data_IF_955285713979
#
_entry.id   IF_955285713979
#
_cell.length_a   1.000
_cell.length_b   1.000
_cell.length_c   1.000
_cell.angle_alpha   90.00
_cell.angle_beta   90.00
_cell.angle_gamma   90.00
#
_symmetry.space_group_name_H-M   'P 1'
#
loop_
_entity.id
_entity.type
_entity.pdbx_description
1 polymer ?
#
# COMPACT_ATOMS: atom_id res chain seq x y z
N UNK A 1 -74.39 12.94 44.05
CA UNK A 1 -73.13 12.41 44.68
C UNK A 1 -73.24 11.31 45.61
N UNK A 2 -72.83 10.26 44.89
CA UNK A 2 -72.96 8.69 45.70
C UNK A 2 -72.30 8.45 47.01
N UNK A 3 -73.22 8.34 48.04
CA UNK A 3 -72.63 7.45 49.39
C UNK A 3 -71.19 6.54 48.95
N UNK A 4 -71.08 6.20 48.48
CA UNK A 4 -69.74 4.97 47.88
C UNK A 4 -68.77 5.64 47.81
N UNK A 5 -68.76 6.91 46.94
CA UNK A 5 -67.71 7.67 45.95
C UNK A 5 -66.84 8.48 47.17
N UNK A 6 -67.73 9.12 48.36
CA UNK A 6 -66.95 9.50 49.77
C UNK A 6 -66.52 8.33 50.36
N UNK A 7 -67.09 7.15 50.87
CA UNK A 7 -66.00 6.26 51.05
C UNK A 7 -64.89 5.77 51.16
N UNK A 8 -64.57 5.81 49.80
CA UNK A 8 -63.66 5.41 48.83
C UNK A 8 -62.16 6.54 48.71
N UNK A 9 -63.30 7.56 48.76
CA UNK A 9 -61.63 8.78 49.08
C UNK A 9 -61.50 8.54 50.67
N UNK A 10 -62.19 8.31 51.75
CA UNK A 10 -61.75 8.79 53.08
C UNK A 10 -60.94 7.27 53.30
N UNK A 11 -61.03 6.13 52.66
CA UNK A 11 -60.14 4.97 52.56
C UNK A 11 -58.60 5.12 52.24
N UNK A 12 -58.57 6.00 50.65
CA UNK A 12 -57.49 6.09 50.46
C UNK A 12 -56.66 7.15 51.08
N UNK A 13 -57.09 8.04 51.22
CA UNK A 13 -56.83 9.51 52.10
C UNK A 13 -56.39 8.11 53.61
N UNK A 14 -56.97 7.86 54.32
CA UNK A 14 -56.37 6.50 55.65
C UNK A 14 -55.43 5.83 55.62
N UNK A 15 -55.01 5.48 54.08
CA UNK A 15 -53.73 4.46 53.53
C UNK A 15 -52.35 5.39 53.43
N UNK A 16 -52.74 6.81 52.62
CA UNK A 16 -51.75 7.67 52.61
C UNK A 16 -51.05 8.01 54.27
N UNK A 17 -51.87 8.60 55.47
CA UNK A 17 -51.11 8.83 56.27
C UNK A 17 -50.53 7.94 57.19
N UNK A 18 -51.01 6.24 57.02
CA UNK A 18 -50.48 5.31 57.75
C UNK A 18 -48.77 4.76 57.09
N UNK A 19 -48.90 5.40 55.91
CA UNK A 19 -47.72 5.40 55.20
C UNK A 19 -46.40 6.16 55.67
N UNK A 20 -47.20 7.87 56.40
CA UNK A 20 -46.53 8.60 56.46
C UNK A 20 -45.91 8.53 58.55
N UNK A 21 -47.05 7.82 58.48
CA UNK A 21 -46.72 7.07 60.19
C UNK A 21 -45.78 6.01 60.83
N UNK A 22 -45.70 5.63 59.42
CA UNK A 22 -44.16 4.39 59.66
C UNK A 22 -43.40 4.35 58.94
N UNK A 23 -43.30 5.96 58.50
CA UNK A 23 -42.22 6.59 57.83
C UNK A 23 -41.25 7.29 58.90
N UNK A 24 -41.83 7.41 59.92
CA UNK A 24 -41.20 8.60 60.99
C UNK A 24 -41.19 7.61 62.46
N UNK A 25 -41.32 6.19 62.31
CA UNK A 25 -41.44 5.96 63.68
C UNK A 25 -40.51 4.39 63.78
N UNK A 26 -39.26 4.78 63.06
CA UNK A 26 -38.21 3.36 63.22
C UNK A 26 -37.22 3.65 63.82
N UNK A 27 -37.13 4.02 64.78
CA UNK A 27 -36.16 3.99 65.33
C UNK A 27 -35.08 3.24 66.10
N UNK A 28 -34.24 2.56 65.80
CA UNK A 28 -33.69 1.09 66.22
C UNK A 28 -32.20 0.80 65.91
N UNK A 29 -31.31 1.31 66.79
CA UNK A 29 -29.91 1.08 66.65
C UNK A 29 -29.25 0.74 65.33
N UNK A 30 -28.61 0.49 64.68
CA UNK A 30 -27.31 0.34 64.01
C UNK A 30 -26.50 1.45 63.11
N UNK A 31 -25.42 1.18 63.73
CA UNK A 31 -24.33 2.38 63.75
C UNK A 31 -23.77 2.05 62.22
N UNK A 32 -24.32 2.49 60.94
CA UNK A 32 -23.63 2.57 59.88
C UNK A 32 -22.53 3.89 59.98
N UNK A 33 -21.25 3.18 59.98
CA UNK A 33 -20.38 4.14 59.81
C UNK A 33 -20.35 5.34 58.47
N UNK A 34 -20.34 6.13 58.10
CA UNK A 34 -20.30 7.35 56.94
C UNK A 34 -19.83 6.37 55.61
N UNK A 35 -20.35 5.95 54.96
CA UNK A 35 -19.63 5.38 53.62
C UNK A 35 -18.53 6.80 53.32
N UNK A 36 -17.48 6.45 53.34
CA UNK A 36 -16.26 7.56 52.82
C UNK A 36 -16.77 7.83 51.42
N UNK A 37 -17.06 9.15 51.14
CA UNK A 37 -17.07 9.35 49.67
C UNK A 37 -16.31 8.52 48.64
N UNK A 38 -16.94 8.01 47.63
CA UNK A 38 -15.94 7.11 46.40
C UNK A 38 -14.81 8.56 46.29
N UNK A 39 -13.70 8.02 46.26
CA UNK A 39 -12.73 8.79 45.74
C UNK A 39 -13.13 9.30 44.76
N UNK A 40 -13.00 10.63 44.13
CA UNK A 40 -12.61 11.37 42.94
C UNK A 40 -12.33 10.61 41.97
N UNK A 41 -12.74 10.31 41.10
CA UNK A 41 -12.04 9.31 40.08
C UNK A 41 -10.85 10.14 39.41
N UNK A 42 -9.81 10.04 39.15
CA UNK A 42 -8.17 10.37 38.66
C UNK A 42 -8.35 10.99 37.78
N UNK A 43 -7.53 12.29 37.80
CA UNK A 43 -8.33 13.05 36.94
C UNK A 43 -7.78 12.95 35.48
N UNK A 44 -6.98 11.89 35.06
CA UNK A 44 -6.20 11.49 34.37
C UNK A 44 -6.91 10.56 33.45
N UNK A 45 -7.88 9.67 34.12
CA UNK A 45 -8.71 8.66 33.69
C UNK A 45 -9.84 9.26 33.42
N UNK A 46 -10.65 10.32 33.73
CA UNK A 46 -11.69 11.31 33.39
C UNK A 46 -11.22 12.70 31.90
N UNK A 47 -9.83 12.67 31.90
CA UNK A 47 -9.22 12.89 30.68
C UNK A 47 -9.65 12.19 29.41
N UNK A 48 -9.38 10.48 29.42
CA UNK A 48 -9.01 9.44 28.70
C UNK A 48 -10.71 9.46 28.47
N UNK A 49 -11.43 9.27 29.42
CA UNK A 49 -12.82 9.26 29.16
C UNK A 49 -13.72 10.07 27.99
N UNK A 50 -13.44 11.37 28.14
CA UNK A 50 -13.80 12.17 27.74
C UNK A 50 -13.23 12.36 25.96
N UNK A 51 -11.92 12.42 25.81
CA UNK A 51 -11.29 11.78 24.27
C UNK A 51 -12.17 10.69 24.22
N UNK A 52 -12.33 9.53 24.68
CA UNK A 52 -12.75 8.93 23.67
C UNK A 52 -14.41 8.83 23.42
N UNK A 53 -15.01 9.90 24.45
CA UNK A 53 -16.47 9.63 24.22
C UNK A 53 -16.12 11.10 23.19
N UNK A 54 -15.38 11.86 23.19
CA UNK A 54 -15.41 12.90 21.52
C UNK A 54 -14.95 12.24 20.42
N UNK A 55 -14.25 10.91 20.36
CA UNK A 55 -13.68 10.13 19.29
C UNK A 55 -15.23 9.63 18.78
N UNK A 56 -16.11 9.17 19.69
CA UNK A 56 -17.18 7.97 19.62
C UNK A 56 -18.07 9.02 18.75
N UNK A 57 -18.29 10.33 19.43
CA UNK A 57 -19.00 11.26 18.86
C UNK A 57 -19.19 11.44 17.60
N UNK A 58 -17.13 12.31 17.39
CA UNK A 58 -17.31 12.43 15.83
C UNK A 58 -16.89 11.93 14.77
N UNK A 59 -16.96 10.34 15.50
CA UNK A 59 -17.04 8.77 14.28
C UNK A 59 -18.76 8.25 13.73
N UNK A 60 -19.40 8.99 14.59
CA UNK A 60 -20.87 8.86 15.00
C UNK A 60 -21.39 9.94 13.85
N UNK A 61 -20.99 10.93 14.21
CA UNK A 61 -21.19 12.05 13.47
C UNK A 61 -20.88 11.72 11.95
N UNK A 62 -19.73 11.29 11.44
CA UNK A 62 -18.82 11.32 10.08
C UNK A 62 -19.85 10.12 9.43
N UNK A 63 -20.82 9.40 10.15
CA UNK A 63 -21.19 8.13 9.69
C UNK A 63 -22.77 8.66 9.23
N UNK A 64 -22.58 9.29 10.21
CA UNK A 64 -24.42 10.20 10.02
C UNK A 64 -24.54 11.58 8.63
N UNK A 65 -23.27 11.89 8.78
CA UNK A 65 -23.33 12.47 7.80
C UNK A 65 -23.15 12.06 6.14
N UNK A 66 -22.49 11.05 5.84
CA UNK A 66 -21.86 10.62 4.83
C UNK A 66 -23.79 9.30 4.53
N UNK A 67 -24.79 9.35 5.39
CA UNK A 67 -25.83 8.04 5.55
C UNK A 67 -26.56 9.66 5.42
N UNK A 68 -26.89 10.71 5.48
CA UNK A 68 -27.42 11.84 5.34
C UNK A 68 -27.73 12.74 3.91
N UNK A 69 -26.51 12.01 2.87
CA UNK A 69 -26.70 12.34 1.41
C UNK A 69 -26.09 11.37 0.88
N UNK A 70 -26.51 10.48 0.58
CA UNK A 70 -26.09 8.74 0.05
C UNK A 70 -25.93 9.19 -1.25
N UNK A 71 -26.32 9.69 -1.88
CA UNK A 71 -26.27 9.83 -3.41
C UNK A 71 -24.86 10.45 -3.81
N UNK A 72 -24.81 11.76 -3.00
CA UNK A 72 -23.60 12.59 -3.02
C UNK A 72 -22.28 11.52 -2.60
N UNK A 73 -22.44 11.42 -1.59
CA UNK A 73 -21.27 10.50 -0.67
C UNK A 73 -20.88 9.08 -1.79
N UNK A 74 -21.90 8.28 -2.44
CA UNK A 74 -21.59 7.29 -3.19
C UNK A 74 -20.63 7.84 -4.12
N UNK A 75 -21.43 9.21 -4.80
CA UNK A 75 -20.76 9.82 -6.47
C UNK A 75 -19.18 9.86 -5.83
N UNK A 76 -19.33 10.51 -5.05
CA UNK A 76 -17.82 11.40 -4.73
C UNK A 76 -16.73 9.63 -4.41
N UNK A 77 -17.47 8.92 -3.66
CA UNK A 77 -16.48 7.44 -3.38
C UNK A 77 -16.01 7.01 -4.72
N UNK A 78 -17.03 6.84 -5.19
CA UNK A 78 -16.88 5.94 -6.99
C UNK A 78 -15.49 7.22 -7.87
N UNK A 79 -16.26 8.28 -7.42
CA UNK A 79 -14.86 8.74 -8.36
C UNK A 79 -13.33 8.96 -7.67
N UNK A 80 -13.31 8.61 -6.08
CA UNK A 80 -12.43 8.45 -5.34
C UNK A 80 -11.63 7.05 -6.67
N UNK A 81 -12.87 5.95 -5.88
CA UNK A 81 -12.13 4.81 -6.56
C UNK A 81 -11.93 4.70 -7.71
N UNK A 82 -12.29 4.99 -8.77
CA UNK A 82 -11.91 5.22 -10.37
C UNK A 82 -10.94 5.57 -10.44
N UNK A 83 -10.28 7.35 -9.70
CA UNK A 83 -9.12 7.50 -9.64
C UNK A 83 -7.95 7.08 -9.24
N UNK A 84 -8.41 6.32 -8.21
CA UNK A 84 -7.17 5.25 -7.93
C UNK A 84 -7.11 3.95 -8.50
N UNK A 85 -7.85 3.04 -8.87
CA UNK A 85 -8.26 2.22 -9.97
C UNK A 85 -6.97 2.62 -10.78
N UNK A 86 -6.59 3.54 -11.57
CA UNK A 86 -5.85 3.81 -12.63
C UNK A 86 -4.31 3.77 -11.85
N UNK A 87 -3.84 4.24 -11.36
CA UNK A 87 -2.49 3.80 -10.61
C UNK A 87 -2.37 2.59 -9.98
N UNK A 88 -3.32 2.43 -9.66
CA UNK A 88 -3.25 0.98 -8.61
C UNK A 88 -2.83 -0.13 -10.21
N UNK A 89 -3.85 0.16 -11.23
CA UNK A 89 -3.76 -1.13 -12.33
C UNK A 89 -2.50 -0.95 -13.33
N UNK A 90 -1.62 0.46 -13.42
CA UNK A 90 -0.29 0.90 -13.80
C UNK A 90 0.36 0.34 -12.79
N UNK A 91 0.60 0.10 -11.87
CA UNK A 91 1.55 -0.29 -10.89
C UNK A 91 1.59 -1.90 -10.91
N UNK A 92 0.49 -2.50 -11.01
CA UNK A 92 0.52 -4.15 -11.06
C UNK A 92 0.99 -4.55 -12.80
N UNK A 93 0.57 -3.75 -13.58
CA UNK A 93 1.36 -4.25 -14.74
C UNK A 93 2.89 -4.14 -14.60
N UNK A 94 2.81 -2.69 -13.92
CA UNK A 94 4.64 -2.96 -13.55
C UNK A 94 5.54 -3.69 -13.06
N UNK A 95 4.54 -3.84 -11.75
CA UNK A 95 5.23 -4.95 -10.59
C UNK A 95 5.19 -6.34 -12.28
N UNK A 96 4.16 -7.02 -12.68
CA UNK A 96 4.05 -7.83 -13.54
C UNK A 96 4.67 -7.82 -15.13
N UNK A 97 5.20 -6.78 -15.62
CA UNK A 97 6.27 -6.46 -16.39
C UNK A 97 7.60 -6.46 -16.19
N UNK A 98 7.79 -6.28 -15.12
CA UNK A 98 9.00 -6.24 -14.08
C UNK A 98 9.55 -7.78 -13.35
N UNK A 99 8.91 -8.40 -12.88
CA UNK A 99 9.03 -9.65 -13.21
C UNK A 99 9.22 -10.43 -14.01
N UNK A 100 8.65 -10.72 -14.72
CA UNK A 100 8.38 -11.49 -16.45
C UNK A 100 9.63 -11.24 -17.00
N UNK A 101 10.64 -9.77 -17.17
CA UNK A 101 11.74 -9.25 -17.06
C UNK A 101 12.78 -9.98 -16.27
N UNK A 102 12.62 -10.17 -15.27
CA UNK A 102 13.71 -11.25 -13.84
C UNK A 102 13.44 -12.36 -14.52
N UNK A 103 12.33 -13.18 -15.08
CA UNK A 103 12.19 -14.43 -14.79
C UNK A 103 12.78 -14.91 -16.25
N UNK A 104 12.55 -14.07 -17.65
CA UNK A 104 13.02 -14.49 -18.42
C UNK A 104 14.48 -13.85 -18.78
N UNK A 105 15.07 -13.16 -18.22
CA UNK A 105 16.05 -12.95 -18.61
C UNK A 105 16.96 -12.96 -16.86
N UNK A 106 17.79 -13.90 -16.53
CA UNK A 106 19.03 -13.56 -15.69
C UNK A 106 19.55 -12.72 -15.28
N UNK A 107 20.24 -12.95 -14.05
CA UNK A 107 20.74 -11.71 -13.88
C UNK A 107 22.07 -10.98 -15.12
N UNK A 108 22.42 -9.96 -15.36
CA UNK A 108 23.48 -9.95 -16.21
C UNK A 108 24.66 -10.25 -16.35
N UNK A 109 24.82 -10.95 -17.53
CA UNK A 109 26.25 -11.96 -16.86
C UNK A 109 26.89 -11.98 -18.05
N UNK A 110 28.57 -11.80 -17.46
CA UNK A 110 29.44 -11.23 -18.70
C UNK A 110 30.57 -12.89 -18.60
N UNK A 111 30.17 -12.72 -20.15
CA UNK A 111 30.73 -13.94 -20.89
C UNK A 111 32.19 -13.67 -21.06
N UNK A 112 33.19 -14.30 -20.70
CA UNK A 112 34.80 -13.89 -21.02
C UNK A 112 35.12 -15.16 -21.45
N UNK A 113 35.90 -15.00 -22.48
CA UNK A 113 35.62 -15.84 -23.56
C UNK A 113 37.84 -16.07 -23.34
N UNK A 114 38.10 -17.30 -22.82
CA UNK A 114 39.56 -17.37 -22.42
C UNK A 114 40.87 -18.28 -23.71
N UNK A 115 41.57 -17.87 -23.51
CA UNK A 115 42.75 -17.68 -24.48
C UNK A 115 42.78 -19.40 -25.27
N UNK A 116 42.64 -19.54 -26.34
CA UNK A 116 42.48 -20.93 -26.69
C UNK A 116 43.87 -21.63 -26.44
N UNK A 117 44.91 -20.95 -26.25
CA UNK A 117 46.57 -21.47 -25.88
C UNK A 117 46.38 -22.31 -24.69
N UNK A 118 45.39 -21.73 -23.24
CA UNK A 118 45.55 -21.98 -21.59
C UNK A 118 45.00 -23.66 -21.88
N UNK A 119 45.88 -24.26 -21.44
CA UNK A 119 45.54 -25.58 -20.39
C UNK A 119 44.32 -25.61 -19.54
N UNK A 120 43.68 -26.59 -19.39
CA UNK A 120 42.81 -26.86 -18.03
C UNK A 120 43.15 -26.46 -16.85
N UNK A 121 44.63 -26.51 -16.63
CA UNK A 121 44.75 -25.96 -14.83
C UNK A 121 45.16 -24.30 -15.28
N UNK A 122 45.52 -23.74 -16.52
CA UNK A 122 45.72 -22.66 -16.51
C UNK A 122 44.85 -21.94 -16.44
N UNK A 123 43.90 -22.50 -17.09
CA UNK A 123 41.86 -21.93 -17.25
C UNK A 123 41.13 -22.04 -15.38
N UNK A 124 41.72 -23.47 -15.28
CA UNK A 124 41.18 -23.10 -13.45
C UNK A 124 41.89 -22.01 -12.82
N UNK A 125 43.07 -21.61 -13.03
CA UNK A 125 43.75 -20.59 -12.38
C UNK A 125 42.97 -19.40 -12.27
N UNK A 126 43.05 -18.90 -13.66
CA UNK A 126 41.92 -17.80 -14.16
C UNK A 126 40.41 -17.87 -13.85
N UNK A 127 39.75 -19.34 -13.97
CA UNK A 127 38.45 -18.69 -13.27
C UNK A 127 38.25 -18.36 -11.59
N UNK A 128 39.54 -19.19 -10.77
CA UNK A 128 39.83 -18.91 -9.83
C UNK A 128 39.85 -17.35 -9.31
N UNK A 129 40.78 -16.65 -9.88
CA UNK A 129 41.14 -14.99 -10.58
C UNK A 129 39.81 -14.59 -10.39
N UNK A 130 38.65 -14.86 -11.19
CA UNK A 130 36.81 -14.34 -11.79
C UNK A 130 36.64 -14.44 -10.64
N UNK A 131 36.47 -15.57 -9.82
CA UNK A 131 35.93 -15.59 -8.41
C UNK A 131 36.23 -14.91 -7.39
N UNK A 132 37.35 -14.76 -7.34
CA UNK A 132 37.83 -13.77 -6.75
C UNK A 132 37.99 -12.61 -6.40
N UNK A 133 37.27 -11.48 -7.70
CA UNK A 133 36.93 -10.28 -8.31
C UNK A 133 36.26 -9.44 -7.55
N UNK A 134 36.06 -8.35 -6.85
CA UNK A 134 35.15 -8.03 -6.09
C UNK A 134 33.81 -7.69 -6.96
N UNK A 135 33.09 -7.93 -6.48
CA UNK A 135 31.42 -8.08 -7.48
C UNK A 135 31.01 -8.95 -7.96
N UNK A 136 31.94 -9.98 -8.12
CA UNK A 136 31.79 -11.59 -8.87
C UNK A 136 31.13 -12.20 -7.72
N UNK A 137 29.26 -12.88 -7.84
CA UNK A 137 28.99 -13.47 -7.32
C UNK A 137 28.93 -15.36 -7.34
N UNK A 138 29.09 -15.58 -8.91
CA UNK A 138 29.11 -16.73 -9.38
C UNK A 138 30.01 -16.89 -10.43
N UNK A 139 30.77 -17.77 -10.70
CA UNK A 139 31.60 -18.18 -12.22
C UNK A 139 31.14 -19.07 -12.32
N UNK A 140 30.35 -19.54 -13.63
CA UNK A 140 29.63 -20.84 -14.13
C UNK A 140 31.03 -21.17 -14.97
N UNK A 141 32.17 -21.96 -15.49
CA UNK A 141 33.19 -22.62 -16.32
C UNK A 141 32.49 -23.34 -16.75
N UNK A 142 33.16 -22.98 -18.57
CA UNK A 142 32.57 -24.19 -19.51
C UNK A 142 33.74 -24.57 -19.70
N UNK A 143 34.46 -25.89 -20.29
CA UNK A 143 35.21 -26.46 -20.87
C UNK A 143 34.92 -26.24 -21.95
N UNK A 144 36.15 -26.62 -23.32
CA UNK A 144 35.72 -26.33 -24.76
C UNK A 144 34.97 -27.48 -25.04
N UNK A 145 35.18 -29.04 -24.31
CA UNK A 145 34.47 -29.80 -24.99
C UNK A 145 32.98 -29.70 -24.51
N UNK A 146 32.67 -28.77 -23.42
CA UNK A 146 31.48 -28.75 -22.94
C UNK A 146 30.59 -27.79 -23.92
N UNK A 147 31.54 -26.41 -24.07
CA UNK A 147 31.02 -25.47 -24.81
C UNK A 147 30.30 -26.19 -26.39
N UNK A 148 31.54 -26.92 -26.90
CA UNK A 148 31.08 -27.91 -28.11
C UNK A 148 29.89 -28.22 -27.98
N UNK A 149 29.79 -29.51 -27.06
CA UNK A 149 28.56 -29.93 -26.93
C UNK A 149 27.31 -29.03 -26.53
N UNK A 150 27.44 -28.25 -26.04
CA UNK A 150 26.37 -27.21 -25.93
C UNK A 150 25.99 -26.12 -27.09
N UNK A 151 27.25 -26.04 -27.87
CA UNK A 151 26.84 -25.42 -29.26
C UNK A 151 26.06 -26.48 -29.90
N UNK A 152 26.45 -27.53 -30.12
CA UNK A 152 25.92 -28.64 -31.57
C UNK A 152 24.55 -28.83 -30.90
N UNK A 153 24.23 -29.08 -29.50
CA UNK A 153 22.56 -29.39 -28.99
C UNK A 153 21.54 -27.73 -29.72
N UNK A 154 22.26 -26.30 -29.54
CA UNK A 154 21.64 -25.06 -29.86
C UNK A 154 21.72 -24.81 -30.75
N UNK A 155 22.70 -24.89 -31.59
CA UNK A 155 22.94 -24.05 -33.02
C UNK A 155 22.36 -24.79 -34.24
N UNK A 156 22.09 -25.93 -34.26
CA UNK A 156 21.06 -27.17 -34.88
C UNK A 156 22.37 -27.51 -35.96
N UNK A 157 24.17 -26.87 -36.48
CA UNK A 157 24.88 -27.36 -37.12
C UNK A 157 26.08 -28.05 -36.90
N UNK A 158 25.20 -29.36 -35.92
CA UNK A 158 26.43 -30.28 -35.36
C UNK A 158 26.67 -31.15 -36.51
N UNK A 159 26.44 -31.44 -37.84
CA UNK A 159 27.02 -31.95 -38.69
C UNK A 159 28.17 -31.18 -39.76
N UNK A 160 28.27 -29.58 -39.30
CA UNK A 160 29.46 -28.86 -40.09
C UNK A 160 30.30 -28.96 -38.85
N UNK A 161 30.15 -28.97 -37.79
CA UNK A 161 31.13 -28.97 -36.38
C UNK A 161 31.75 -30.62 -36.79
N UNK A 162 31.24 -31.71 -36.73
CA UNK A 162 31.80 -33.05 -37.63
C UNK A 162 33.04 -33.41 -38.53
N UNK A 163 32.99 -32.04 -39.47
CA UNK A 163 33.97 -31.73 -40.49
C UNK A 163 34.95 -30.99 -40.15
N UNK A 164 34.99 -30.24 -38.89
CA UNK A 164 36.33 -29.54 -38.43
C UNK A 164 37.49 -30.51 -37.38
N UNK A 165 38.69 -30.59 -38.14
CA UNK A 165 39.52 -31.65 -37.30
C UNK A 165 39.89 -31.28 -35.91
N UNK A 166 39.70 -30.18 -35.49
CA UNK A 166 40.08 -29.73 -34.51
C UNK A 166 38.74 -28.89 -33.56
N UNK A 167 38.38 -28.58 -32.41
CA UNK A 167 37.56 -27.93 -31.56
C UNK A 167 37.34 -26.44 -31.58
N UNK A 168 36.89 -25.44 -32.29
CA UNK A 168 37.09 -23.99 -32.74
C UNK A 168 36.85 -23.28 -31.53
N UNK A 169 36.11 -24.08 -30.46
CA UNK A 169 35.82 -23.34 -29.58
C UNK A 169 36.71 -22.95 -28.29
N UNK A 170 36.54 -21.42 -27.80
CA UNK A 170 37.62 -21.70 -26.62
C UNK A 170 36.51 -22.27 -25.47
N UNK A 171 37.22 -22.30 -24.30
CA UNK A 171 36.77 -21.90 -23.21
C UNK A 171 35.87 -20.85 -23.09
N UNK A 172 34.52 -21.10 -21.83
CA UNK A 172 34.06 -19.62 -21.57
C UNK A 172 33.93 -19.33 -20.05
N UNK A 173 33.67 -18.47 -19.39
CA UNK A 173 33.27 -18.54 -18.01
C UNK A 173 32.38 -17.37 -17.78
N UNK A 174 31.19 -17.87 -17.58
CA UNK A 174 29.88 -17.07 -17.38
C UNK A 174 30.31 -16.22 -15.97
N UNK A 175 30.08 -15.34 -15.94
CA UNK A 175 30.45 -14.62 -14.23
C UNK A 175 28.94 -14.00 -14.58
N UNK A 176 28.87 -14.00 -13.06
CA UNK A 176 27.56 -13.48 -12.57
C UNK A 176 27.47 -12.54 -11.31
N UNK A 177 27.26 -10.76 -11.88
CA UNK A 177 27.95 -10.46 -10.73
C UNK A 177 26.74 -9.91 -9.75
N UNK A 178 26.97 -9.73 -8.20
CA UNK A 178 26.52 -9.52 -7.04
C UNK A 178 25.32 -8.52 -7.44
N UNK A 179 24.42 -8.98 -6.55
CA UNK A 179 23.04 -7.48 -6.87
C UNK A 179 23.40 -6.44 -6.71
N UNK A 180 24.45 -6.15 -6.32
CA UNK A 180 25.17 -4.41 -5.74
C UNK A 180 25.77 -3.73 -7.09
N UNK A 181 26.45 -4.67 -8.21
CA UNK A 181 27.11 -4.36 -9.20
C UNK A 181 26.35 -4.82 -10.61
N UNK A 182 25.05 -4.53 -9.95
CA UNK A 182 24.24 -5.02 -11.47
C UNK A 182 23.40 -3.50 -12.19
N UNK A 183 24.15 -2.18 -11.68
CA UNK A 183 23.95 -0.82 -12.44
C UNK A 183 25.04 -1.32 -14.11
N UNK A 184 24.96 -0.40 -14.61
CA UNK A 184 25.17 0.21 -16.16
C UNK A 184 26.65 0.03 -15.85
N UNK A 185 27.31 1.34 -14.83
CA UNK A 185 28.45 1.80 -14.79
C UNK A 185 29.17 0.67 -13.70
N UNK A 186 28.76 -0.27 -12.73
CA UNK A 186 28.99 -1.33 -11.93
C UNK A 186 29.61 -2.05 -13.07
N UNK A 187 28.51 -2.47 -13.90
CA UNK A 187 28.67 -4.00 -14.60
C UNK A 187 30.28 -3.37 -15.52
N UNK A 188 30.30 -2.30 -16.30
CA UNK A 188 31.43 -1.82 -16.90
C UNK A 188 32.53 -1.73 -16.61
N UNK A 189 32.67 -1.33 -14.66
CA UNK A 189 33.50 -1.11 -14.23
C UNK A 189 34.42 -2.23 -13.97
N UNK A 190 32.96 -3.74 -13.72
CA UNK A 190 33.37 -5.37 -13.43
C UNK A 190 33.84 -5.67 -14.76
N UNK A 191 33.92 -5.34 -15.93
CA UNK A 191 34.15 -5.82 -17.36
C UNK A 191 35.38 -5.05 -17.66
N UNK A 192 35.75 -4.10 -17.32
CA UNK A 192 36.88 -3.41 -17.33
C UNK A 192 37.89 -4.31 -16.82
N UNK A 193 38.05 -5.10 -15.37
CA UNK A 193 38.86 -5.52 -14.35
C UNK A 193 38.96 -6.68 -14.74
N UNK A 194 37.93 -7.21 -15.63
CA UNK A 194 38.20 -8.82 -16.01
C UNK A 194 38.44 -9.04 -17.01
N UNK A 195 38.69 -8.02 -17.88
CA UNK A 195 39.25 -7.80 -19.33
C UNK A 195 40.56 -8.00 -19.02
N UNK A 196 40.93 -7.45 -18.01
CA UNK A 196 42.65 -6.96 -17.49
C UNK A 196 43.34 -8.68 -17.10
N UNK A 197 42.46 -9.18 -16.88
CA UNK A 197 42.98 -10.68 -16.38
C UNK A 197 43.31 -11.10 -17.93
N UNK A 198 44.80 -11.86 -16.95
CA UNK A 198 46.15 -12.48 -18.50
C UNK A 198 45.19 -13.62 -18.06
N UNK A 199 45.26 -14.32 -19.72
CA UNK A 199 44.62 -15.06 -19.90
C UNK A 199 43.05 -15.17 -20.27
N UNK A 200 42.85 -13.50 -20.45
CA UNK A 200 41.47 -13.38 -20.83
C UNK A 200 41.61 -12.83 -22.02
N UNK A 201 41.07 -13.67 -23.11
CA UNK A 201 41.09 -13.05 -24.47
C UNK A 201 39.42 -12.22 -25.04
N UNK A 202 38.35 -12.66 -24.34
CA UNK A 202 37.79 -11.63 -25.12
C UNK A 202 36.13 -11.41 -24.22
N UNK A 203 36.00 -10.12 -23.38
CA UNK A 203 34.75 -10.54 -22.50
C UNK A 203 34.11 -9.35 -23.60
N UNK A 204 32.52 -10.42 -23.33
CA UNK A 204 31.20 -9.70 -23.93
C UNK A 204 30.30 -9.85 -23.00
N UNK A 205 30.02 -8.28 -23.12
CA UNK A 205 28.43 -8.34 -22.14
C UNK A 205 27.26 -8.11 -23.37
N UNK A 206 26.14 -9.10 -22.79
CA UNK A 206 25.04 -8.83 -23.46
C UNK A 206 23.90 -7.18 -22.97
N UNK A 207 25.16 -5.96 -23.16
CA UNK A 207 24.39 -5.08 -22.45
C UNK A 207 23.12 -4.52 -23.35
N UNK A 208 23.21 -4.73 -24.37
CA UNK A 208 22.43 -4.15 -25.39
C UNK A 208 20.95 -4.38 -25.66
N UNK A 209 20.56 -5.51 -25.26
CA UNK A 209 19.24 -5.98 -24.61
C UNK A 209 19.07 -5.95 -23.32
N UNK A 210 19.56 -5.83 -22.29
CA UNK A 210 19.34 -5.67 -20.81
C UNK A 210 19.20 -4.23 -20.47
N UNK A 211 19.92 -3.70 -21.23
CA UNK A 211 20.01 -1.85 -21.00
C UNK A 211 18.74 -1.77 -21.64
N UNK A 212 17.91 -2.16 -22.67
CA UNK A 212 16.97 -1.62 -23.45
C UNK A 212 15.44 -2.45 -22.50
N UNK A 213 15.71 -3.49 -22.09
CA UNK A 213 14.48 -3.34 -21.33
C UNK A 213 14.60 -3.28 -19.54
N UNK A 214 15.49 -2.78 -19.19
CA UNK A 214 15.95 -2.22 -18.03
C UNK A 214 15.24 -0.62 -17.94
N UNK A 215 15.72 0.30 -19.64
CA UNK A 215 15.64 1.45 -19.69
C UNK A 215 13.50 1.27 -20.06
N UNK A 216 13.19 0.56 -20.44
CA UNK A 216 11.83 0.25 -20.84
C UNK A 216 10.77 0.20 -19.45
N UNK A 217 11.27 -0.81 -18.94
CA UNK A 217 10.40 -1.13 -17.49
C UNK A 217 10.74 -0.06 -16.12
N UNK A 218 11.88 0.76 -16.71
CA UNK A 218 12.41 2.21 -16.16
C UNK A 218 11.39 3.00 -16.38
N UNK A 219 11.64 3.37 -18.20
CA UNK A 219 9.84 4.01 -18.01
C UNK A 219 8.85 4.07 -17.76
N UNK A 220 8.38 2.79 -17.81
CA UNK A 220 7.05 2.29 -17.16
C UNK A 220 6.79 2.72 -15.87
N UNK A 221 7.83 2.58 -15.02
CA UNK A 221 7.51 3.00 -13.00
C UNK A 221 7.49 4.41 -13.40
N UNK A 222 8.44 5.03 -13.85
CA UNK A 222 8.54 6.44 -14.11
C UNK A 222 7.24 7.09 -14.48
N UNK A 223 6.42 6.74 -15.59
CA UNK A 223 4.96 6.64 -16.16
C UNK A 223 3.76 6.65 -15.09
N UNK A 224 4.13 5.21 -14.34
CA UNK A 224 3.31 4.77 -13.34
C UNK A 224 3.43 5.66 -12.80
N UNK A 225 4.46 6.44 -11.73
CA UNK A 225 4.66 7.19 -10.77
C UNK A 225 3.92 8.19 -10.63
N UNK A 226 4.07 8.82 -11.95
CA UNK A 226 3.55 10.18 -12.48
C UNK A 226 2.22 10.48 -12.24
N UNK A 227 1.60 9.39 -12.95
CA UNK A 227 -0.01 8.88 -13.04
C UNK A 227 -0.50 9.12 -11.48
N UNK A 228 0.69 8.31 -10.35
CA UNK A 228 0.49 7.93 -9.32
C UNK A 228 0.40 9.77 -8.99
N UNK A 229 1.10 9.98 -8.85
CA UNK A 229 1.27 11.82 -8.45
C UNK A 229 0.01 12.47 -8.48
N UNK A 230 -0.37 12.23 -9.78
CA UNK A 230 -1.57 13.20 -10.35
C UNK A 230 -2.42 12.91 -9.73
N UNK A 231 -3.10 11.60 -9.64
CA UNK A 231 -4.28 11.37 -9.08
C UNK A 231 -4.50 10.94 -7.48
N UNK A 232 -3.27 11.08 -7.04
CA UNK A 232 -3.13 11.51 -5.27
C UNK A 232 -3.94 12.46 -5.38
N UNK A 233 -3.43 13.73 -6.36
CA UNK A 233 -3.83 15.32 -6.45
C UNK A 233 -5.31 15.69 -6.14
N UNK A 234 -5.82 14.35 -7.46
CA UNK A 234 -6.87 14.96 -8.09
C UNK A 234 -7.82 14.59 -7.05
N UNK A 235 -7.54 13.12 -6.05
CA UNK A 235 -8.17 12.87 -5.06
C UNK A 235 -8.11 13.63 -3.67
N UNK A 236 -6.92 14.12 -3.39
CA UNK A 236 -6.76 15.41 -2.34
C UNK A 236 -7.72 16.63 -2.48
N UNK A 237 -8.19 16.82 -3.62
CA UNK A 237 -9.03 17.77 -4.22
C UNK A 237 -10.67 17.82 -4.20
N UNK A 238 -10.96 16.14 -4.38
CA UNK A 238 -12.21 15.88 -4.51
C UNK A 238 -12.82 15.63 -3.28
N UNK A 239 -11.61 15.43 -1.88
CA UNK A 239 -11.93 15.02 -1.08
C UNK A 239 -12.28 16.66 0.05
N UNK A 240 -11.17 17.02 -0.35
CA UNK A 240 -10.87 18.69 -0.25
C UNK A 240 -12.26 19.51 -0.48
N UNK A 241 -12.48 19.52 -1.66
CA UNK A 241 -14.11 20.06 -2.49
C UNK A 241 -15.10 19.73 -1.45
N UNK A 242 -15.62 17.72 -1.54
CA UNK A 242 -16.53 17.46 -0.69
C UNK A 242 -16.77 17.81 0.71
N UNK A 243 -15.62 17.78 1.25
CA UNK A 243 -15.27 18.36 2.84
C UNK A 243 -15.98 20.17 2.98
N UNK A 244 -15.45 20.90 2.69
CA UNK A 244 -15.94 22.11 1.87
C UNK A 244 -17.33 22.71 1.63
N UNK A 245 -18.32 21.23 0.76
CA UNK A 245 -19.24 21.33 0.91
C UNK A 245 -20.03 20.95 1.69
N UNK A 246 -19.61 20.27 2.75
CA UNK A 246 -19.88 19.56 3.62
C UNK A 246 -20.50 20.74 4.80
N UNK A 247 -19.18 21.56 5.17
CA UNK A 247 -18.93 22.46 6.04
C UNK A 247 -19.96 23.70 5.67
N UNK A 248 -20.26 23.85 4.30
CA UNK A 248 -21.13 25.09 3.73
C UNK A 248 -22.17 24.35 4.17
N UNK A 249 -23.06 23.25 3.76
CA UNK A 249 -24.20 22.64 4.31
C UNK A 249 -24.50 22.92 5.68
N UNK A 250 -23.89 22.72 6.48
CA UNK A 250 -24.19 22.73 8.37
C UNK A 250 -23.43 24.32 8.53
N UNK A 251 -23.30 25.36 8.07
CA UNK A 251 -22.94 26.79 8.46
C UNK A 251 -23.63 27.05 9.65
N UNK A 252 -25.09 26.73 9.87
CA UNK A 252 -25.67 27.69 10.81
C UNK A 252 -25.54 26.43 11.93
N UNK A 253 -25.32 25.40 11.90
CA UNK A 253 -25.38 24.23 13.38
C UNK A 253 -23.62 25.12 13.23
N UNK A 254 -22.56 25.01 13.29
CA UNK A 254 -21.59 25.38 12.86
C UNK A 254 -21.66 26.89 13.74
N UNK A 255 -22.55 27.48 13.50
CA UNK A 255 -22.63 29.16 13.76
C UNK A 255 -23.62 28.93 15.55
N UNK A 256 -24.26 28.49 15.51
CA UNK A 256 -24.89 27.87 17.01
C UNK A 256 -24.33 27.13 17.64
N UNK A 257 -22.83 26.12 17.01
CA UNK A 257 -22.07 25.72 18.15
C UNK A 257 -20.76 27.10 18.46
N UNK A 258 -20.64 28.10 17.75
CA UNK A 258 -19.91 28.90 18.04
C UNK A 258 -20.40 29.63 18.76
N UNK A 259 -21.65 29.77 18.97
CA UNK A 259 -21.85 31.35 20.06
C UNK A 259 -22.18 30.46 21.62
N UNK A 260 -22.78 29.03 21.35
CA UNK A 260 -22.33 28.20 22.94
C UNK A 260 -21.41 28.21 23.11
N UNK A 261 -20.18 28.50 22.62
CA UNK A 261 -18.72 28.24 23.11
C UNK A 261 -17.95 27.02 22.86
N UNK A 262 -18.05 26.19 21.60
CA UNK A 262 -17.61 25.43 21.12
C UNK A 262 -16.19 25.75 20.52
N UNK A 263 -15.44 25.02 20.72
CA UNK A 263 -13.54 24.99 20.06
C UNK A 263 -13.43 24.24 18.86
N UNK A 264 -12.88 25.37 17.98
CA UNK A 264 -12.39 25.21 17.02
C UNK A 264 -12.13 23.91 16.83
N UNK A 265 -11.13 23.14 17.22
CA UNK A 265 -10.51 21.91 17.49
C UNK A 265 -11.96 20.51 17.38
N UNK A 266 -13.08 20.64 18.37
CA UNK A 266 -14.29 20.46 18.37
C UNK A 266 -15.34 20.21 17.34
N UNK A 267 -15.43 21.31 16.72
CA UNK A 267 -15.72 21.53 14.78
C UNK A 267 -15.34 20.86 13.88
N UNK A 268 -13.75 20.72 14.24
CA UNK A 268 -13.52 19.98 12.96
C UNK A 268 -13.16 18.57 13.05
N UNK A 269 -13.26 17.68 14.25
CA UNK A 269 -13.11 16.76 13.94
C UNK A 269 -13.93 15.59 13.24
N UNK A 270 -15.39 15.86 13.05
CA UNK A 270 -16.36 15.24 12.46
C UNK A 270 -15.60 15.37 11.19
N UNK A 271 -15.05 16.27 10.73
CA UNK A 271 -15.00 16.37 8.92
C UNK A 271 -13.50 16.06 8.87
N UNK A 272 -12.89 15.80 9.56
CA UNK A 272 -11.51 15.15 9.81
C UNK A 272 -11.81 13.56 9.59
N UNK A 273 -12.33 13.26 10.02
CA UNK A 273 -13.03 11.49 10.36
C UNK A 273 -13.75 11.32 8.88
N UNK A 274 -14.90 12.46 8.59
CA UNK A 274 -15.37 11.89 7.13
C UNK A 274 -14.49 11.65 5.63
N UNK A 275 -13.37 12.72 5.83
CA UNK A 275 -12.58 13.08 5.08
C UNK A 275 -11.54 11.87 5.07
N UNK A 276 -11.30 10.82 5.87
CA UNK A 276 -10.63 9.71 6.42
C UNK A 276 -11.45 8.54 5.96
N UNK A 277 -12.87 8.64 5.98
CA UNK A 277 -13.89 7.38 5.81
C UNK A 277 -13.64 7.46 4.35
N UNK A 278 -13.79 8.78 3.58
CA UNK A 278 -14.23 9.11 2.08
C UNK A 278 -12.57 8.53 1.61
N UNK A 279 -12.11 8.62 2.00
CA UNK A 279 -10.48 8.17 1.72
C UNK A 279 -10.05 6.72 1.81
N UNK A 280 -10.86 5.71 2.62
CA UNK A 280 -10.68 4.81 3.00
C UNK A 280 -11.73 3.76 2.06
N UNK A 281 -12.84 4.63 2.12
CA UNK A 281 -14.11 3.83 1.58
C UNK A 281 -13.76 3.78 0.19
N UNK A 282 -12.87 4.80 -0.49
CA UNK A 282 -12.66 5.29 -1.83
C UNK A 282 -11.54 3.65 -2.39
N UNK A 283 -10.68 3.90 -1.41
CA UNK A 283 -9.41 3.14 -1.52
C UNK A 283 -9.67 1.56 -1.97
N UNK A 284 -10.85 1.68 -0.88
CA UNK A 284 -11.20 0.00 -0.66
C UNK A 284 -12.30 -0.39 -2.24
N UNK A 285 -12.73 0.73 -2.51
CA UNK A 285 -13.88 0.17 -3.66
C UNK A 285 -12.99 0.37 -4.87
N UNK A 286 -11.78 0.82 -4.78
CA UNK A 286 -10.46 0.84 -6.08
C UNK A 286 -9.88 -0.51 -6.01
N UNK A 287 -9.53 -1.19 -4.61
CA UNK A 287 -8.72 -2.39 -5.10
C UNK A 287 -9.61 -3.61 -5.41
N UNK A 288 -10.90 -3.44 -4.97
CA UNK A 288 -12.24 -4.36 -5.27
C UNK A 288 -12.33 -4.15 -7.03
N UNK A 289 -12.09 -3.14 -7.55
CA UNK A 289 -12.13 -2.45 -9.12
C UNK A 289 -10.84 -2.98 -9.75
N UNK A 290 -9.94 -3.03 -9.09
CA UNK A 290 -9.00 -3.31 -9.82
C UNK A 290 -8.52 -4.77 -9.56
N UNK A 291 -8.57 -5.58 -8.57
CA UNK A 291 -9.08 -7.25 -8.70
C UNK A 291 -9.86 -7.72 -9.43
N UNK A 292 -10.81 -7.11 -9.51
CA UNK A 292 -12.22 -7.36 -10.48
C UNK A 292 -11.44 -7.52 -12.25
N UNK A 293 -10.61 -6.07 -12.71
CA UNK A 293 -10.05 -6.22 -13.53
C UNK A 293 -8.83 -6.23 -13.95
N UNK A 294 -8.00 -6.89 -13.22
CA UNK A 294 -6.75 -7.89 -13.13
C UNK A 294 -7.05 -9.07 -13.09
N UNK A 295 -8.51 -10.13 -12.57
CA UNK A 295 -9.18 -11.02 -13.01
C UNK A 295 -9.45 -11.34 -14.22
N UNK A 296 -10.02 -10.27 -15.14
CA UNK A 296 -10.63 -10.17 -16.45
C UNK A 296 -9.24 -10.41 -17.49
N UNK A 297 -8.10 -9.23 -17.44
CA UNK A 297 -7.49 -9.42 -17.43
C UNK A 297 -6.26 -10.72 -17.80
N UNK A 298 -6.01 -11.21 -17.48
CA UNK A 298 -5.41 -12.55 -16.16
C UNK A 298 -5.93 -13.35 -17.10
N UNK A 299 -7.07 -13.93 -17.63
CA UNK A 299 -7.77 -15.12 -18.36
C UNK A 299 -6.97 -14.77 -19.81
N UNK A 300 -6.89 -13.03 -20.47
CA UNK A 300 -6.75 -12.74 -21.41
C UNK A 300 -5.30 -13.50 -21.72
N UNK A 301 -4.81 -12.85 -20.93
CA UNK A 301 -2.90 -12.78 -20.67
C UNK A 301 -2.76 -14.14 -20.74
N UNK A 302 -3.17 -15.24 -20.00
CA UNK A 302 -3.08 -16.40 -19.80
C UNK A 302 -3.31 -17.02 -21.14
N UNK A 303 -4.45 -16.67 -21.81
CA UNK A 303 -4.24 -17.78 -23.61
C UNK A 303 -3.32 -17.18 -24.61
N UNK A 304 -2.12 -15.73 -24.43
CA UNK A 304 -2.12 -15.54 -25.17
C UNK A 304 -0.25 -16.21 -24.84
N UNK A 305 -0.27 -16.39 -23.37
CA UNK A 305 1.45 -16.85 -22.57
C UNK A 305 1.45 -18.52 -23.33
N UNK A 306 0.37 -19.08 -23.13
CA UNK A 306 -0.14 -20.43 -23.76
C UNK A 306 0.53 -20.59 -25.49
N UNK A 307 -0.25 -19.92 -26.09
CA UNK A 307 0.42 -19.67 -27.24
C UNK A 307 1.51 -19.19 -27.54
N UNK A 308 2.54 -18.73 -27.19
CA UNK A 308 3.37 -18.85 -26.82
C UNK A 308 4.45 -20.07 -25.85
N UNK A 309 4.31 -20.79 -25.63
CA UNK A 309 4.33 -22.01 -24.72
C UNK A 309 4.81 -21.66 -23.20
N UNK A 310 4.99 -20.13 -22.56
CA UNK A 310 4.73 -19.62 -21.50
C UNK A 310 3.84 -19.87 -20.57
N UNK A 311 4.42 -19.87 -18.79
CA UNK A 311 3.23 -20.11 -18.04
C UNK A 311 3.20 -18.63 -17.66
N UNK A 312 2.79 -18.05 -17.73
CA UNK A 312 2.63 -16.78 -16.88
C UNK A 312 1.62 -16.35 -16.25
N UNK A 313 1.63 -15.92 -15.46
CA UNK A 313 0.33 -15.73 -14.36
C UNK A 313 0.55 -14.66 -13.96
N UNK A 314 -0.61 -13.57 -13.97
CA UNK A 314 -0.74 -11.87 -13.59
C UNK A 314 -0.87 -12.19 -11.87
N UNK A 315 0.15 -11.66 -11.59
CA UNK A 315 -0.21 -11.05 -9.81
C UNK A 315 -1.11 -10.05 -9.37
N UNK A 316 -2.04 -9.84 -8.75
CA UNK A 316 -2.30 -8.98 -8.41
C UNK A 316 -1.75 -8.09 -7.15
N UNK A 317 -2.30 -7.34 -5.66
CA UNK A 317 -1.81 -6.56 -5.20
C UNK A 317 -1.80 -7.48 -4.04
N UNK A 318 0.02 -7.64 -3.62
CA UNK A 318 0.23 -7.98 -2.61
C UNK A 318 -1.05 -7.19 -1.13
N UNK A 319 -0.80 -8.31 -0.18
CA UNK A 319 -2.23 -7.96 1.11
C UNK A 319 -1.35 -6.67 1.97
N UNK A 320 -0.25 -6.66 1.83
CA UNK A 320 0.99 -5.56 2.18
C UNK A 320 0.39 -3.95 1.46
N UNK A 321 0.21 -4.49 -0.07
CA UNK A 321 0.36 -3.49 -1.03
C UNK A 321 -1.16 -2.82 -0.55
N UNK A 322 -2.22 -3.52 -0.07
CA UNK A 322 -3.67 -3.36 0.09
C UNK A 322 -3.64 -2.51 1.40
N UNK A 323 -3.08 -2.92 2.44
CA UNK A 323 -2.84 -2.51 3.47
C UNK A 323 -1.99 -0.70 3.49
N UNK A 324 -0.90 -0.84 2.76
CA UNK A 324 -0.77 0.27 2.81
C UNK A 324 -1.51 1.23 1.96
N UNK A 325 -2.29 0.89 0.73
CA UNK A 325 -2.63 2.10 0.22
C UNK A 325 -4.11 2.20 0.99
N UNK A 326 -4.93 1.63 1.14
CA UNK A 326 -5.60 2.03 2.87
C UNK A 326 -5.31 3.13 3.54
N UNK A 327 -4.35 2.56 4.13
CA UNK A 327 -3.78 3.38 5.13
C UNK A 327 -3.17 4.95 4.37
N UNK A 328 -2.44 5.06 3.53
CA UNK A 328 -2.11 6.49 2.73
C UNK A 328 -3.38 6.76 2.39
N UNK A 329 -4.19 6.36 1.95
CA UNK A 329 -5.69 6.86 1.05
C UNK A 329 -5.94 7.63 2.03
N UNK A 330 -6.41 6.85 3.58
CA UNK A 330 -7.19 7.27 4.70
C UNK A 330 -6.34 8.80 4.75
N UNK A 331 -5.24 8.40 5.06
CA UNK A 331 -4.55 9.55 5.55
C UNK A 331 -4.47 11.05 4.69
N UNK A 332 -4.22 10.63 3.25
CA UNK A 332 -4.45 11.38 2.72
C UNK A 332 -5.63 12.74 2.46
N UNK A 333 -6.99 12.00 2.49
CA UNK A 333 -8.07 12.10 2.91
C UNK A 333 -8.72 12.81 4.47
N UNK A 334 -7.61 12.37 5.32
CA UNK A 334 -7.77 13.37 6.45
C UNK A 334 -7.14 14.56 6.58
N UNK A 335 -5.86 14.84 5.94
CA UNK A 335 -5.12 15.76 5.27
C UNK A 335 -6.10 16.82 4.74
N UNK A 336 -6.69 16.76 3.31
CA UNK A 336 -7.12 16.71 2.51
C UNK A 336 -8.13 17.58 3.54
N UNK A 337 -9.32 16.90 4.50
CA UNK A 337 -10.46 17.33 5.32
C UNK A 337 -9.50 18.46 5.74
N UNK A 338 -8.22 18.35 6.97
CA UNK A 338 -7.61 19.17 7.75
C UNK A 338 -7.78 20.81 6.99
N UNK A 339 -6.90 20.53 5.74
CA UNK A 339 -7.01 21.72 5.09
C UNK A 339 -7.99 22.45 4.91
N UNK A 340 -8.85 21.86 4.37
CA UNK A 340 -10.07 22.02 3.76
C UNK A 340 -11.06 23.08 4.93
N UNK A 341 -10.69 22.33 5.77
CA UNK A 341 -11.79 22.91 7.02
C UNK A 341 -11.20 23.98 8.11
N UNK A 342 -9.71 23.54 7.88
CA UNK A 342 -8.64 25.08 8.40
C UNK A 342 -9.17 26.24 7.66
N UNK A 343 -8.95 26.18 6.39
CA UNK A 343 -8.91 27.08 5.47
C UNK A 343 -10.58 28.20 5.76
N UNK A 344 -11.53 26.72 5.52
CA UNK A 344 -12.77 27.95 5.44
C UNK A 344 -13.39 28.45 7.24
N UNK A 345 -12.61 27.66 8.28
CA UNK A 345 -13.14 28.21 9.40
C UNK A 345 -12.80 29.81 10.24
N UNK A 346 -11.73 29.72 9.33
CA UNK A 346 -11.02 31.50 9.38
C UNK A 346 -11.55 32.20 8.96
N UNK A 347 -12.31 31.92 7.88
CA UNK A 347 -13.19 33.06 7.32
C UNK A 347 -15.06 33.13 8.05
N UNK A 348 -15.19 32.37 9.32
CA UNK A 348 -16.38 32.39 9.88
C UNK A 348 -16.11 32.93 10.98
N UNK A 349 -15.23 34.67 11.05
CA UNK A 349 -15.35 35.28 12.12
C UNK A 349 -16.78 35.81 12.61
N UNK A 350 -17.32 35.51 13.88
CA UNK A 350 -18.76 36.36 13.98
C UNK A 350 -17.85 37.96 14.20
N UNK A 351 -19.31 39.13 12.99
CA UNK A 351 -19.19 40.19 13.60
C UNK A 351 -19.85 40.44 14.74
#
# INVERSE_FOLDING_TARGET
>A
MNKRDAMNQIRQFGSKFDRLRNAAGGGGGGRNAPKRPKAAPNPASRKSNVFNEQVRYAWHGALQDLKSTPLATFLTVMVIAISLTLPSVCYMVYKNVSSAASQYYPSPQITVYLEKTLDDDAAARVVGQLQAEQGVDKVNYLSRDEALGEFRNWSGFGGALDMLEENPLPAVAIVVPKLDFQSTEALNTLRDRVSRIQGVDEVRMDDSWFARLSSLTGLVGRVSAMIGVLMVAAVFLVIGNSVRLSIFARRDTINVQKLIGATDGFILRPFLYGGAMLGFSGAFLSLILSEILVMRLSSAVTEVAKVFGTQFELSGLGFDECLLMLIVCSMIGWIAAWLATVQHLRHFTPD
#
